data_IF_812433916115
#
_entry.id   IF_812433916115
#
_cell.length_a   1.000
_cell.length_b   1.000
_cell.length_c   1.000
_cell.angle_alpha   90.00
_cell.angle_beta   90.00
_cell.angle_gamma   90.00
#
_symmetry.space_group_name_H-M   'P 1'
#
loop_
_entity.id
_entity.type
_entity.pdbx_description
1 polymer ?
#
# COMPACT_ATOMS: atom_id res chain seq x y z
N UNK A 1 -2.07 17.58 -4.08
CA UNK A 1 -1.29 18.60 -4.25
C UNK A 1 -1.19 18.91 -5.65
N UNK A 2 -0.63 19.87 -6.40
CA UNK A 2 -0.22 19.80 -7.54
C UNK A 2 1.09 19.31 -7.85
N UNK A 3 1.66 18.87 -8.78
CA UNK A 3 3.07 18.32 -8.93
C UNK A 3 3.46 19.04 -8.51
N UNK A 4 4.78 18.08 -7.71
CA UNK A 4 6.06 18.67 -7.35
C UNK A 4 6.57 18.87 -7.74
N UNK A 5 7.23 20.18 -7.17
CA UNK A 5 9.00 20.05 -7.92
C UNK A 5 10.05 19.13 -7.84
N UNK A 6 10.86 19.35 -8.42
CA UNK A 6 12.04 18.81 -8.44
C UNK A 6 12.76 18.53 -6.98
N UNK A 7 13.23 19.89 -6.33
CA UNK A 7 13.15 19.77 -5.37
C UNK A 7 12.45 19.23 -3.81
N UNK A 8 11.06 19.60 -4.24
CA UNK A 8 10.29 19.07 -3.15
C UNK A 8 10.39 17.48 -2.80
N UNK A 9 10.34 16.76 -4.23
CA UNK A 9 10.48 15.32 -4.04
C UNK A 9 11.96 15.12 -4.01
N UNK A 10 13.13 15.43 -4.03
CA UNK A 10 14.69 15.56 -3.67
C UNK A 10 14.45 15.86 -2.21
N UNK A 11 13.52 16.70 -1.58
CA UNK A 11 13.61 16.48 -0.03
C UNK A 11 13.00 15.48 0.49
N UNK A 12 11.57 15.19 0.03
CA UNK A 12 10.40 14.29 0.36
C UNK A 12 11.51 12.45 0.21
N UNK A 13 11.67 12.63 -0.85
CA UNK A 13 13.16 11.51 -0.13
C UNK A 13 14.03 10.92 0.21
N UNK A 14 14.88 12.10 0.77
CA UNK A 14 15.62 12.19 2.24
C UNK A 14 15.30 12.36 3.15
N UNK A 15 14.02 12.73 3.49
CA UNK A 15 13.30 12.88 4.33
C UNK A 15 12.77 11.38 5.06
N UNK A 16 12.28 10.32 3.77
CA UNK A 16 12.52 9.05 3.69
C UNK A 16 13.50 8.10 4.61
N UNK A 17 14.89 8.81 4.48
CA UNK A 17 15.92 8.07 5.02
C UNK A 17 15.94 8.06 6.47
N UNK A 18 16.26 6.80 7.46
CA UNK A 18 16.22 6.88 8.36
C UNK A 18 17.75 7.79 8.76
N UNK A 19 17.87 8.29 9.93
CA UNK A 19 18.80 9.36 10.44
C UNK A 19 20.50 8.96 10.04
N UNK A 20 20.60 6.99 10.45
CA UNK A 20 21.94 6.69 9.97
C UNK A 20 22.64 6.17 8.93
N UNK A 21 21.37 5.74 7.89
CA UNK A 21 21.19 5.45 6.68
C UNK A 21 21.70 7.00 6.06
N UNK A 22 21.23 8.13 6.46
CA UNK A 22 21.13 9.53 5.59
C UNK A 22 22.75 10.27 5.98
N UNK A 23 23.52 9.93 7.34
CA UNK A 23 24.61 9.92 7.49
C UNK A 23 25.59 9.56 6.69
N UNK A 24 25.09 7.87 6.17
CA UNK A 24 26.34 7.03 5.24
C UNK A 24 25.61 7.69 3.98
N UNK A 25 24.88 8.11 3.44
CA UNK A 25 24.47 9.01 2.38
C UNK A 25 25.31 10.07 1.92
N UNK A 26 25.27 11.06 2.91
CA UNK A 26 25.97 12.55 3.20
C UNK A 26 27.93 11.90 2.47
N UNK A 27 27.88 11.10 3.41
CA UNK A 27 29.52 10.59 3.66
C UNK A 27 29.97 10.37 1.88
N UNK A 28 29.16 9.49 1.60
CA UNK A 28 29.08 8.84 0.12
C UNK A 28 28.82 10.16 -1.15
N UNK A 29 27.90 11.46 -0.79
CA UNK A 29 27.95 12.08 -1.13
C UNK A 29 29.04 13.37 -1.02
N UNK A 30 29.98 13.12 -0.23
CA UNK A 30 31.11 13.87 0.37
C UNK A 30 30.58 15.47 0.87
N UNK A 31 29.65 15.14 1.68
CA UNK A 31 28.76 15.92 2.61
C UNK A 31 28.95 15.90 3.96
N UNK A 32 29.11 16.78 4.46
CA UNK A 32 28.83 16.75 6.48
C UNK A 32 27.82 15.96 6.67
N UNK A 33 28.00 14.68 7.47
CA UNK A 33 27.20 14.20 7.96
C UNK A 33 26.90 14.03 9.57
N UNK A 34 27.03 14.89 10.27
CA UNK A 34 27.17 15.69 11.68
C UNK A 34 25.85 16.59 11.89
N UNK A 35 25.29 16.41 13.07
CA UNK A 35 23.38 17.27 13.53
C UNK A 35 22.97 16.39 13.23
N UNK A 36 21.34 16.89 12.65
CA UNK A 36 20.28 16.18 13.18
C UNK A 36 19.71 15.57 11.32
N UNK A 37 19.11 15.10 11.39
CA UNK A 37 18.23 14.95 9.88
C UNK A 37 17.86 15.74 9.07
N UNK A 38 17.20 16.84 9.59
CA UNK A 38 17.23 18.09 8.98
C UNK A 38 18.39 19.14 8.42
N UNK A 39 19.62 19.21 9.38
CA UNK A 39 20.62 19.89 8.98
C UNK A 39 21.80 18.88 8.03
N UNK A 40 21.44 17.71 7.89
CA UNK A 40 22.09 17.01 6.73
C UNK A 40 21.47 16.97 5.26
N UNK A 41 20.14 16.63 5.62
CA UNK A 41 18.96 17.18 4.23
C UNK A 41 19.45 18.80 3.67
N UNK A 42 19.22 19.42 4.35
CA UNK A 42 19.88 21.12 4.00
C UNK A 42 20.93 20.72 3.26
N UNK A 43 22.06 20.55 3.62
CA UNK A 43 23.64 20.54 3.06
C UNK A 43 23.56 19.44 2.02
N UNK A 44 22.91 18.39 2.20
CA UNK A 44 22.75 17.49 0.67
C UNK A 44 21.98 18.31 -0.32
N UNK A 45 20.88 18.94 0.00
CA UNK A 45 20.16 19.59 -1.00
C UNK A 45 20.86 20.94 -1.20
N UNK A 46 21.50 21.66 -0.59
CA UNK A 46 22.58 22.35 -0.89
C UNK A 46 23.73 22.53 -1.64
N UNK A 47 24.46 20.80 -1.65
CA UNK A 47 25.18 20.64 -2.65
C UNK A 47 24.81 20.17 -4.26
N UNK A 48 23.50 20.38 -4.82
CA UNK A 48 23.01 20.17 -5.69
C UNK A 48 23.67 18.76 -6.08
N UNK A 49 23.12 17.20 -5.66
CA UNK A 49 23.64 16.26 -5.29
C UNK A 49 22.88 15.43 -7.10
N UNK A 50 23.69 14.40 -7.29
CA UNK A 50 23.28 13.47 -8.27
C UNK A 50 22.18 12.64 -7.75
N UNK A 51 21.09 13.16 -8.15
CA UNK A 51 19.56 12.07 -7.94
C UNK A 51 19.64 11.04 -7.76
N UNK A 52 20.07 10.09 -9.42
CA UNK A 52 20.50 8.86 -9.58
C UNK A 52 21.27 8.33 -8.87
N UNK A 53 22.19 8.76 -7.95
CA UNK A 53 23.20 8.17 -6.71
C UNK A 53 22.63 7.88 -5.47
N UNK A 54 21.40 8.54 -5.13
CA UNK A 54 20.55 8.83 -3.74
C UNK A 54 19.21 7.92 -4.29
N UNK A 55 18.72 7.67 -5.35
CA UNK A 55 17.96 6.53 -5.96
C UNK A 55 18.69 5.27 -5.87
N UNK A 56 19.62 4.94 -6.62
CA UNK A 56 20.54 4.23 -6.26
C UNK A 56 20.62 3.22 -4.52
N UNK A 57 21.35 4.05 -3.91
CA UNK A 57 21.52 4.12 -2.49
C UNK A 57 19.79 3.56 -1.95
N UNK A 58 18.67 4.27 -2.07
CA UNK A 58 17.65 4.09 -1.99
C UNK A 58 17.51 2.49 -1.74
N UNK A 59 17.15 2.27 -3.44
CA UNK A 59 16.99 1.13 -4.14
C UNK A 59 18.10 0.19 -3.39
N UNK A 60 19.49 0.45 -3.01
CA UNK A 60 20.23 -0.97 -2.35
C UNK A 60 19.96 -0.97 -0.97
N UNK A 61 19.34 0.25 0.13
CA UNK A 61 19.23 0.06 1.35
C UNK A 61 17.74 -0.65 1.19
N UNK A 62 16.68 -0.43 0.51
CA UNK A 62 15.27 -1.58 0.24
C UNK A 62 15.67 -2.85 -0.10
N UNK A 63 16.23 -3.27 -0.83
CA UNK A 63 16.56 -4.53 -1.73
C UNK A 63 17.20 -5.42 -0.21
N UNK A 64 18.29 -5.06 0.96
CA UNK A 64 18.49 -5.44 1.81
C UNK A 64 17.16 -5.83 2.71
N UNK A 65 16.64 -5.19 2.87
CA UNK A 65 15.72 -4.93 3.86
C UNK A 65 14.42 -6.44 2.99
N UNK A 66 14.07 -6.24 1.54
CA UNK A 66 13.99 -8.09 1.12
C UNK A 66 14.54 -9.08 1.48
N UNK A 67 15.86 -8.97 1.22
CA UNK A 67 16.95 -10.33 1.53
C UNK A 67 16.36 -10.59 3.17
N UNK A 68 16.70 -9.66 3.98
CA UNK A 68 16.02 -10.20 5.24
C UNK A 68 14.82 -10.94 5.77
N UNK A 69 13.65 -10.62 4.89
CA UNK A 69 12.58 -11.14 4.87
C UNK A 69 12.91 -12.03 4.32
N UNK A 70 13.19 -12.53 2.58
CA UNK A 70 13.68 -13.39 2.29
C UNK A 70 14.44 -14.44 2.89
N UNK A 71 15.10 -14.26 3.78
CA UNK A 71 15.68 -14.96 4.83
C UNK A 71 14.96 -16.03 5.91
N UNK A 72 13.69 -15.38 6.13
CA UNK A 72 12.49 -16.13 6.91
C UNK A 72 11.81 -16.74 6.06
N UNK A 73 11.30 -16.69 4.81
CA UNK A 73 10.44 -17.42 3.97
C UNK A 73 11.38 -17.15 2.58
N UNK A 74 11.50 -18.16 1.81
CA UNK A 74 11.52 -17.43 0.42
C UNK A 74 10.57 -17.16 -0.45
N UNK A 75 9.97 -16.18 -1.28
CA UNK A 75 8.95 -15.69 -1.85
C UNK A 75 8.25 -17.32 -2.83
N UNK A 76 9.06 -18.38 -2.99
CA UNK A 76 8.79 -18.86 -4.04
C UNK A 76 7.30 -20.57 -2.56
N UNK A 77 7.98 -20.41 -1.13
CA UNK A 77 7.51 -21.13 -0.27
C UNK A 77 6.17 -20.01 0.12
N UNK A 78 6.38 -18.93 0.59
CA UNK A 78 5.47 -17.86 0.90
C UNK A 78 4.56 -17.89 -0.19
N UNK A 79 4.69 -17.79 -1.23
CA UNK A 79 3.44 -18.32 -2.17
C UNK A 79 2.62 -19.43 -2.19
N UNK A 80 3.39 -20.33 -1.80
CA UNK A 80 3.07 -21.98 -1.68
C UNK A 80 2.11 -21.71 -0.32
N UNK A 81 2.21 -20.97 0.86
CA UNK A 81 1.53 -20.94 1.78
C UNK A 81 0.35 -20.36 1.71
N UNK A 82 0.67 -19.07 0.71
CA UNK A 82 -1.09 -18.35 0.54
C UNK A 82 -1.87 -19.08 -0.17
N UNK A 83 -0.98 -19.92 -1.31
CA UNK A 83 -2.07 -20.59 -2.37
C UNK A 83 -2.88 -22.05 -1.01
N UNK A 84 -2.90 -22.54 -0.28
CA UNK A 84 -3.32 -23.02 1.02
C UNK A 84 -4.76 -22.40 1.75
N UNK A 85 -4.51 -20.87 1.31
CA UNK A 85 -6.07 -20.08 1.99
C UNK A 85 -7.00 -20.65 0.80
N UNK A 86 -8.23 -21.24 1.02
CA UNK A 86 -9.17 -21.79 0.13
C UNK A 86 -10.84 -21.23 0.86
N UNK A 87 -10.34 -20.28 1.48
CA UNK A 87 -12.08 -19.69 2.00
C UNK A 87 -11.91 -18.47 2.26
N UNK A 88 -12.31 -17.72 1.69
CA UNK A 88 -12.00 -15.61 2.11
C UNK A 88 -13.14 -15.04 2.66
N UNK A 89 -13.53 -15.49 3.91
CA UNK A 89 -14.39 -14.87 4.53
C UNK A 89 -14.13 -14.18 6.11
N UNK A 90 -14.87 -13.20 6.02
CA UNK A 90 -13.98 -12.13 7.06
C UNK A 90 -14.08 -12.63 8.26
N UNK A 91 -15.52 -13.20 8.96
CA UNK A 91 -16.01 -13.71 10.26
C UNK A 91 -16.65 -12.07 11.09
N UNK A 92 -15.62 -11.07 10.73
CA UNK A 92 -16.01 -9.93 11.63
C UNK A 92 -15.26 -8.77 11.09
N UNK A 93 -15.67 -7.63 11.26
CA UNK A 93 -15.23 -6.29 10.54
C UNK A 93 -13.82 -6.24 11.20
N UNK A 94 -13.15 -5.87 10.11
CA UNK A 94 -11.39 -5.54 10.51
C UNK A 94 -11.28 -4.42 11.86
N UNK A 95 -10.83 -4.63 12.17
CA UNK A 95 -10.40 -3.78 13.66
C UNK A 95 -11.54 -3.85 14.74
N UNK A 96 -12.80 -4.46 14.29
CA UNK A 96 -13.83 -4.38 14.61
C UNK A 96 -13.81 -6.01 16.19
N UNK A 97 -13.03 -6.92 16.13
CA UNK A 97 -13.15 -7.98 16.99
C UNK A 97 -13.50 -8.19 18.75
N UNK A 98 -12.55 -7.28 19.23
CA UNK A 98 -12.95 -6.99 20.09
C UNK A 98 -14.29 -6.92 20.62
N UNK A 99 -14.94 -5.49 19.85
CA UNK A 99 -16.06 -5.12 20.08
C UNK A 99 -17.23 -5.97 20.10
N UNK A 100 -16.93 -6.68 18.82
CA UNK A 100 -17.90 -8.40 18.44
C UNK A 100 -17.96 -8.93 19.62
N UNK A 101 -16.94 -9.40 20.33
CA UNK A 101 -16.63 -10.29 21.29
C UNK A 101 -17.37 -9.74 22.82
N UNK A 102 -17.18 -8.21 22.68
CA UNK A 102 -18.04 -7.62 23.95
C UNK A 102 -19.40 -7.39 23.71
N UNK A 103 -20.08 -7.64 22.40
CA UNK A 103 -21.62 -7.37 22.46
C UNK A 103 -22.23 -8.05 22.20
N UNK A 104 -21.56 -9.43 21.50
CA UNK A 104 -22.47 -10.61 20.74
C UNK A 104 -21.86 -11.67 22.15
N UNK A 105 -20.74 -11.44 22.98
CA UNK A 105 -20.38 -12.60 23.85
C UNK A 105 -20.73 -12.42 25.33
N UNK A 106 -19.72 -11.18 26.00
CA UNK A 106 -19.85 -11.44 27.23
C UNK A 106 -20.85 -10.48 27.87
N UNK A 107 -21.61 -9.27 26.98
CA UNK A 107 -22.66 -8.40 27.85
C UNK A 107 -24.12 -9.44 27.40
N UNK A 108 -24.20 -10.43 26.60
CA UNK A 108 -25.21 -10.96 26.28
C UNK A 108 -25.44 -12.60 27.04
N UNK A 109 -24.33 -13.03 27.07
CA UNK A 109 -24.73 -14.49 27.20
C UNK A 109 -24.09 -14.62 28.90
N UNK A 110 -24.85 -15.20 29.82
CA UNK A 110 -25.18 -14.55 31.26
C UNK A 110 -24.37 -15.86 31.83
N UNK A 111 -24.92 -16.92 31.04
CA UNK A 111 -24.92 -18.78 31.54
C UNK A 111 -23.43 -19.39 31.30
N UNK A 112 -22.58 -19.77 32.11
CA UNK A 112 -21.04 -19.91 31.71
C UNK A 112 -21.29 -20.99 30.46
N UNK A 113 -22.26 -22.35 30.66
CA UNK A 113 -22.34 -22.87 29.78
C UNK A 113 -22.68 -22.67 28.32
N UNK A 114 -23.28 -21.61 28.60
CA UNK A 114 -24.22 -21.55 26.86
C UNK A 114 -22.93 -20.29 26.57
N UNK A 115 -22.12 -19.65 26.68
CA UNK A 115 -20.94 -19.03 26.93
C UNK A 115 -20.04 -20.09 26.02
N UNK A 116 -19.61 -20.66 26.50
CA UNK A 116 -18.34 -21.60 26.03
C UNK A 116 -19.00 -22.79 24.76
N UNK A 117 -20.65 -23.15 24.84
CA UNK A 117 -21.56 -23.29 23.61
C UNK A 117 -21.06 -22.80 22.13
N UNK A 118 -21.06 -21.20 22.29
CA UNK A 118 -21.54 -20.27 21.72
C UNK A 118 -20.20 -20.16 21.21
N UNK A 119 -18.98 -19.73 22.09
CA UNK A 119 -17.68 -19.59 22.13
C UNK A 119 -16.73 -20.83 20.59
N UNK A 120 -17.42 -21.97 20.97
CA UNK A 120 -16.76 -23.22 20.21
C UNK A 120 -17.36 -23.49 18.95
N UNK A 121 -19.07 -23.40 19.38
CA UNK A 121 -19.85 -23.65 17.82
C UNK A 121 -19.42 -22.26 16.61
N UNK A 122 -19.11 -20.70 17.29
CA UNK A 122 -18.99 -19.58 16.17
C UNK A 122 -18.01 -18.66 16.40
N UNK A 123 -17.42 -18.26 17.78
CA UNK A 123 -16.30 -17.58 17.40
C UNK A 123 -14.91 -17.60 17.45
N UNK A 124 -15.03 -19.53 17.96
CA UNK A 124 -13.55 -19.71 17.12
C UNK A 124 -13.54 -19.71 15.84
N UNK A 125 -14.90 -20.18 15.19
CA UNK A 125 -14.62 -19.79 13.45
C UNK A 125 -14.74 -18.31 13.11
N UNK A 126 -15.14 -17.44 13.77
CA UNK A 126 -15.16 -16.19 13.16
C UNK A 126 -13.55 -15.86 13.26
N UNK A 127 -13.23 -15.79 14.60
CA UNK A 127 -11.79 -15.93 14.63
C UNK A 127 -10.59 -16.54 13.73
N UNK A 128 -10.53 -17.55 13.62
CA UNK A 128 -9.86 -18.04 12.65
C UNK A 128 -9.97 -17.50 11.28
N UNK A 129 -11.12 -17.38 10.70
CA UNK A 129 -11.37 -16.51 9.25
C UNK A 129 -11.21 -15.15 9.20
N UNK A 130 -11.03 -14.73 10.43
CA UNK A 130 -10.51 -13.10 10.52
C UNK A 130 -9.20 -13.24 10.43
N UNK A 131 -8.46 -14.05 11.25
CA UNK A 131 -6.84 -14.24 11.08
C UNK A 131 -6.27 -14.54 9.86
N UNK A 132 -7.35 -15.80 9.47
CA UNK A 132 -6.39 -15.62 7.98
C UNK A 132 -6.23 -14.81 6.95
N UNK A 133 -8.15 -14.36 6.87
CA UNK A 133 -8.24 -13.24 5.85
C UNK A 133 -7.27 -12.02 6.15
N UNK A 134 -6.77 -11.57 7.57
CA UNK A 134 -5.65 -10.14 7.56
C UNK A 134 -4.34 -10.75 7.80
N UNK A 135 -4.27 -12.33 7.57
CA UNK A 135 -2.58 -12.80 7.27
C UNK A 135 -2.29 -12.82 5.64
N UNK A 136 -3.40 -13.13 5.09
CA UNK A 136 -3.40 -13.67 3.67
C UNK A 136 -3.20 -12.20 2.85
N UNK A 137 -4.11 -11.16 3.60
CA UNK A 137 -3.95 -9.54 2.76
C UNK A 137 -2.69 -9.22 3.11
N UNK A 138 -2.15 -9.09 4.25
CA UNK A 138 -0.69 -8.66 4.58
C UNK A 138 0.07 -9.36 3.53
N UNK A 139 0.38 -10.48 3.47
CA UNK A 139 1.34 -11.33 2.97
C UNK A 139 1.77 -11.06 1.72
N UNK A 140 0.12 -11.13 0.93
CA UNK A 140 -0.13 -10.25 -0.29
C UNK A 140 0.66 -9.40 -0.65
N UNK A 141 -0.51 -8.42 -0.29
CA UNK A 141 0.06 -7.18 -0.41
C UNK A 141 2.18 -6.43 -0.33
N UNK A 142 2.56 -7.30 1.02
CA UNK A 142 4.03 -7.10 1.10
C UNK A 142 4.15 -7.47 0.13
N UNK A 143 4.00 -8.93 -0.41
CA UNK A 143 4.46 -9.20 -1.98
C UNK A 143 4.49 -8.42 -3.57
N UNK A 144 3.38 -7.66 -3.44
CA UNK A 144 3.02 -6.74 -4.80
C UNK A 144 3.92 -5.77 -4.51
N UNK A 145 3.94 -4.85 -3.45
CA UNK A 145 4.45 -3.75 -2.51
C UNK A 145 6.15 -3.95 -2.82
N UNK A 146 6.80 -5.07 -2.80
CA UNK A 146 8.21 -5.61 -3.09
C UNK A 146 7.93 -5.74 -4.14
N UNK A 147 7.55 -5.92 -5.04
CA UNK A 147 7.33 -6.26 -6.60
C UNK A 147 7.34 -4.85 -7.41
N UNK A 148 6.59 -3.91 -6.91
CA UNK A 148 6.13 -2.65 -7.36
C UNK A 148 7.54 -1.75 -7.07
N UNK A 149 8.27 -1.74 -5.97
CA UNK A 149 9.19 -1.48 -5.25
C UNK A 149 10.69 -1.44 -5.77
N UNK A 150 10.83 -2.92 -6.48
CA UNK A 150 12.21 -3.27 -7.11
C UNK A 150 11.90 -2.51 -8.63
N UNK A 151 10.90 -1.97 -9.19
CA UNK A 151 10.86 -1.61 -10.25
C UNK A 151 11.59 -0.92 -11.29
N UNK A 152 12.43 -0.49 -11.91
CA UNK A 152 13.42 0.17 -12.26
C UNK A 152 12.86 1.91 -12.17
N UNK A 153 11.94 1.58 -13.03
CA UNK A 153 10.91 3.60 -12.37
C UNK A 153 10.78 3.46 -11.45
N UNK A 154 10.50 3.15 -10.32
CA UNK A 154 10.28 3.24 -8.45
C UNK A 154 11.63 3.37 -8.07
N UNK A 155 11.25 4.23 -7.27
CA UNK A 155 12.32 4.69 -5.72
C UNK A 155 10.98 4.32 -4.42
N UNK A 156 11.47 2.88 -4.08
CA UNK A 156 10.82 3.22 -2.31
C UNK A 156 11.11 3.84 -1.41
N UNK A 157 9.89 4.17 0.34
CA UNK A 157 10.49 4.62 0.89
C UNK A 157 11.31 3.81 1.83
N UNK A 158 11.96 3.95 2.58
CA UNK A 158 12.66 3.51 3.58
C UNK A 158 12.08 3.27 4.91
N UNK A 159 12.00 4.59 5.23
CA UNK A 159 11.28 4.67 6.20
C UNK A 159 9.95 5.30 5.45
N UNK A 160 8.51 4.84 6.40
CA UNK A 160 7.60 4.93 6.27
C UNK A 160 7.25 6.58 6.92
N UNK A 161 6.34 7.89 5.54
CA UNK A 161 6.12 8.39 5.82
C UNK A 161 4.33 8.41 5.76
N UNK A 162 3.74 9.26 6.61
CA UNK A 162 1.94 9.08 6.06
C UNK A 162 1.86 9.70 4.99
N UNK A 163 1.18 8.83 3.76
CA UNK A 163 0.73 9.17 2.51
C UNK A 163 2.28 8.76 1.63
N UNK A 164 2.83 8.77 1.59
CA UNK A 164 4.18 8.80 0.71
C UNK A 164 4.73 6.71 0.89
N UNK A 165 4.64 5.93 0.55
CA UNK A 165 5.44 4.79 -0.07
C UNK A 165 6.06 4.43 -1.25
N UNK A 166 6.16 4.83 -1.59
CA UNK A 166 7.17 4.96 -3.57
C UNK A 166 6.99 6.71 -4.53
N UNK A 167 7.81 6.88 -5.01
CA UNK A 167 8.42 7.52 -5.82
C UNK A 167 8.33 7.05 -7.45
N UNK A 168 7.30 7.56 -8.26
CA UNK A 168 6.98 7.28 -9.83
C UNK A 168 6.79 8.50 -10.34
N UNK A 169 7.79 8.55 -11.67
CA UNK A 169 8.14 9.79 -12.55
C UNK A 169 8.07 10.82 -11.70
N UNK A 170 9.13 11.02 -10.90
CA UNK A 170 9.29 12.42 -10.03
C UNK A 170 7.79 12.79 -9.14
N UNK A 171 7.24 12.39 -8.93
CA UNK A 171 6.11 11.89 -7.99
C UNK A 171 5.79 11.53 -6.52
N UNK A 172 5.47 11.46 -5.62
CA UNK A 172 5.49 10.67 -4.22
C UNK A 172 3.89 10.00 -4.69
N UNK A 173 3.74 8.65 -4.12
CA UNK A 173 2.55 7.97 -3.96
C UNK A 173 2.63 7.30 -2.70
N UNK A 174 1.26 7.68 -1.97
CA UNK A 174 0.56 5.97 -1.16
C UNK A 174 0.34 5.13 -2.15
N UNK A 175 0.56 4.10 -1.93
CA UNK A 175 0.19 2.48 -2.67
C UNK A 175 -1.29 1.60 -2.03
N UNK A 176 -2.13 1.90 -2.63
CA UNK A 176 -3.74 0.97 -2.50
C UNK A 176 -4.10 -0.06 -2.94
N UNK A 177 -3.23 -1.18 -2.53
CA UNK A 177 -3.98 -2.08 -3.09
C UNK A 177 -5.17 -2.93 -2.42
N UNK A 178 -5.96 -3.21 -3.61
CA UNK A 178 -7.64 -3.31 -2.89
C UNK A 178 -8.62 -3.89 -4.30
N UNK A 179 -9.21 -4.53 -3.84
CA UNK A 179 -10.69 -5.00 -4.85
C UNK A 179 -11.19 -3.94 -5.34
N UNK A 180 -12.14 -4.12 -6.42
CA UNK A 180 -13.30 -3.38 -6.62
C UNK A 180 -14.21 -2.78 -5.35
N UNK A 181 -14.32 -1.45 -5.02
CA UNK A 181 -15.71 -1.44 -4.22
C UNK A 181 -16.55 -1.75 -4.03
N UNK A 182 -17.40 -2.38 -3.27
CA UNK A 182 -18.90 -2.88 -3.00
C UNK A 182 -19.75 -2.04 -3.97
N UNK A 183 -20.24 -2.38 -4.99
CA UNK A 183 -21.65 -1.59 -5.58
C UNK A 183 -21.15 -0.20 -6.19
N UNK A 184 -19.59 -0.59 -6.83
CA UNK A 184 -19.15 0.89 -7.67
C UNK A 184 -19.24 -0.44 -8.93
N UNK A 185 -19.98 -0.07 -10.00
CA UNK A 185 -19.91 -0.54 -11.52
C UNK A 185 -18.91 -0.62 -12.39
N UNK A 186 -18.24 -2.34 -12.63
CA UNK A 186 -17.21 -2.80 -13.04
C UNK A 186 -16.86 -2.06 -14.17
N UNK A 187 -18.25 -2.25 -15.37
CA UNK A 187 -17.97 -1.77 -16.86
C UNK A 187 -17.96 -0.16 -16.47
N UNK A 188 -18.08 0.74 -15.95
CA UNK A 188 -17.23 2.34 -15.32
C UNK A 188 -16.19 2.65 -15.20
N UNK A 189 -15.86 1.45 -13.92
CA UNK A 189 -14.83 1.43 -13.93
C UNK A 189 -13.07 1.25 -14.69
N UNK A 190 -13.58 0.16 -15.50
CA UNK A 190 -12.94 -0.25 -17.00
C UNK A 190 -12.38 1.26 -17.30
N UNK A 191 -14.27 1.51 -18.19
CA UNK A 191 -13.73 2.49 -19.08
C UNK A 191 -13.48 3.99 -18.58
N UNK A 192 -13.45 4.31 -17.46
CA UNK A 192 -13.06 5.55 -16.58
C UNK A 192 -12.28 5.12 -15.29
N UNK A 193 -11.39 4.92 -15.08
CA UNK A 193 -10.32 4.35 -14.00
C UNK A 193 -10.54 6.14 -12.85
N UNK A 194 -10.17 7.13 -13.58
CA UNK A 194 -10.12 8.60 -12.69
C UNK A 194 -11.89 8.41 -12.07
N UNK A 195 -12.83 8.53 -12.55
CA UNK A 195 -14.07 8.73 -11.79
C UNK A 195 -14.23 7.04 -10.83
N UNK A 196 -13.50 6.18 -10.59
CA UNK A 196 -13.12 5.07 -9.73
C UNK A 196 -12.31 5.89 -8.66
N UNK A 197 -11.34 6.92 -9.06
CA UNK A 197 -10.21 7.03 -7.79
C UNK A 197 -10.82 8.22 -7.18
N UNK A 198 -11.50 9.26 -7.95
CA UNK A 198 -13.00 10.25 -7.08
C UNK A 198 -13.78 9.41 -6.56
N UNK A 199 -14.40 8.56 -6.66
CA UNK A 199 -15.04 8.24 -5.92
C UNK A 199 -14.76 7.22 -4.80
N UNK A 200 -13.29 6.33 -4.94
CA UNK A 200 -12.41 5.96 -3.53
C UNK A 200 -11.92 7.32 -2.59
N UNK A 201 -11.84 8.39 -3.02
CA UNK A 201 -11.28 9.35 -1.92
C UNK A 201 -12.62 10.03 -0.85
N UNK A 202 -13.78 9.76 -2.29
CA UNK A 202 -14.73 10.67 -1.42
C UNK A 202 -15.54 9.57 -0.38
N UNK A 203 -14.91 8.22 -0.90
CA UNK A 203 -15.98 7.40 0.24
C UNK A 203 -15.06 6.60 1.21
N UNK A 204 -14.37 7.15 1.54
CA UNK A 204 -13.52 6.73 3.01
C UNK A 204 -13.58 7.08 3.83
N UNK A 205 -12.88 6.01 4.90
CA UNK A 205 -13.28 6.24 6.38
C UNK A 205 -12.61 7.34 6.84
N UNK A 206 -13.66 8.21 7.96
CA UNK A 206 -12.68 9.46 8.43
C UNK A 206 -11.90 9.39 8.91
N UNK A 207 -11.48 8.61 9.76
CA UNK A 207 -10.53 7.99 10.65
C UNK A 207 -9.23 7.25 9.58
N UNK A 208 -9.59 7.12 8.28
CA UNK A 208 -8.56 6.65 7.51
C UNK A 208 -8.38 8.02 6.32
N UNK A 209 -9.15 8.95 6.52
CA UNK A 209 -8.90 10.00 5.42
C UNK A 209 -7.87 10.43 4.62
N UNK A 210 -7.19 10.46 3.30
CA UNK A 210 -5.35 11.26 3.17
C UNK A 210 -6.32 11.62 2.10
N UNK A 211 -5.85 12.60 1.71
CA UNK A 211 -5.64 13.77 0.44
C UNK A 211 -4.23 13.62 -0.44
N UNK A 212 -3.18 12.72 0.24
CA UNK A 212 -2.03 12.55 -0.82
C UNK A 212 -2.45 11.69 -2.18
N UNK A 213 -1.07 12.04 -2.82
CA UNK A 213 -1.27 11.13 -4.12
C UNK A 213 -1.35 10.32 -4.07
N UNK A 214 -2.32 9.06 -4.86
CA UNK A 214 -2.49 6.88 -4.69
C UNK A 214 -2.12 7.11 -5.73
N UNK A 215 -1.70 6.14 -6.33
CA UNK A 215 -1.57 4.92 -7.05
C UNK A 215 -2.67 3.59 -6.34
N UNK A 216 -3.25 3.73 -7.28
CA UNK A 216 -4.39 2.24 -6.58
C UNK A 216 -4.00 1.17 -7.65
N UNK A 217 -4.18 -0.36 -6.90
CA UNK A 217 -4.01 -1.04 -7.93
C UNK A 217 -5.23 -1.83 -7.63
N UNK A 218 -5.48 -1.65 -8.26
CA UNK A 218 -7.13 -2.37 -8.21
C UNK A 218 -7.22 -4.00 -8.67
N UNK A 219 -7.66 -4.73 -8.15
CA UNK A 219 -7.88 -6.18 -8.72
C UNK A 219 -9.47 -6.33 -8.77
N UNK A 220 -10.03 -6.85 -10.21
CA UNK A 220 -11.13 -7.60 -10.27
C UNK A 220 -11.46 -8.61 -10.85
N UNK A 221 -12.18 -9.96 -10.38
CA UNK A 221 -12.46 -11.13 -11.58
C UNK A 221 -13.90 -10.42 -11.91
N UNK A 222 -13.90 -10.51 -13.54
CA UNK A 222 -15.01 -9.58 -14.08
C UNK A 222 -16.23 -10.68 -14.11
N UNK A 223 -15.94 -11.70 -13.80
CA UNK A 223 -16.80 -12.80 -14.26
C UNK A 223 -17.50 -13.19 -12.79
N UNK A 224 -16.80 -13.11 -11.76
CA UNK A 224 -17.14 -13.03 -10.43
C UNK A 224 -16.44 -12.25 -9.24
N UNK A 225 -16.73 -11.29 -8.98
CA UNK A 225 -15.81 -9.75 -8.68
C UNK A 225 -15.55 -10.26 -6.43
N UNK A 226 -16.94 -11.15 -6.20
CA UNK A 226 -16.26 -11.67 -5.06
C UNK A 226 -15.12 -12.48 -4.77
N UNK A 227 -14.55 -13.66 -5.54
CA UNK A 227 -13.42 -13.79 -5.92
C UNK A 227 -12.42 -12.96 -6.13
N UNK A 228 -12.13 -11.97 -6.47
CA UNK A 228 -11.29 -10.69 -6.77
C UNK A 228 -10.38 -10.61 -6.00
N UNK A 229 -10.41 -11.61 -4.45
CA UNK A 229 -9.31 -12.07 -3.21
C UNK A 229 -8.37 -13.21 -4.14
N UNK A 230 -9.32 -14.30 -4.92
CA UNK A 230 -7.93 -15.57 -5.42
C UNK A 230 -6.84 -14.17 -6.38
N UNK A 231 -7.29 -13.39 -7.27
CA UNK A 231 -6.49 -12.89 -8.08
C UNK A 231 -5.27 -12.18 -7.53
N UNK A 232 -5.62 -11.50 -6.26
CA UNK A 232 -4.38 -11.04 -5.76
C UNK A 232 -3.23 -12.30 -5.29
N UNK A 233 -3.31 -13.09 -5.67
CA UNK A 233 -2.65 -14.48 -5.06
C UNK A 233 -2.01 -14.83 -6.44
N UNK A 234 -2.41 -14.67 -7.72
CA UNK A 234 -2.14 -14.85 -9.24
C UNK A 234 -0.47 -13.85 -9.61
N UNK A 235 0.36 -14.46 -8.63
CA UNK A 235 1.45 -13.39 -8.96
C UNK A 235 1.91 -12.87 -10.17
N UNK A 236 1.86 -14.18 -10.97
CA UNK A 236 2.33 -14.15 -12.35
C UNK A 236 1.59 -12.99 -13.01
N UNK A 237 0.30 -13.06 -13.21
CA UNK A 237 -0.75 -12.17 -13.86
C UNK A 237 -0.28 -11.05 -12.65
N UNK A 238 -0.50 -10.35 -11.90
CA UNK A 238 -0.18 -9.05 -11.34
C UNK A 238 0.79 -9.05 -11.67
N UNK A 239 1.78 -9.00 -11.20
CA UNK A 239 3.65 -8.83 -11.83
C UNK A 239 3.74 -8.34 -13.26
N UNK A 240 3.53 -9.34 -13.69
CA UNK A 240 3.40 -8.73 -15.30
C UNK A 240 2.69 -7.82 -15.57
N UNK A 241 1.15 -7.24 -14.99
CA UNK A 241 0.38 -5.91 -14.94
C UNK A 241 0.61 -4.89 -14.27
N UNK A 242 1.54 -5.04 -13.27
CA UNK A 242 2.70 -3.65 -12.35
C UNK A 242 3.58 -3.73 -13.58
N UNK A 243 4.48 -4.26 -13.97
CA UNK A 243 5.44 -4.26 -14.89
C UNK A 243 4.99 -3.28 -16.14
N UNK A 244 4.09 -4.05 -16.81
CA UNK A 244 3.70 -3.21 -18.21
C UNK A 244 2.62 -2.15 -17.35
N UNK A 245 2.34 -1.69 -16.39
CA UNK A 245 1.58 -0.24 -16.04
C UNK A 245 3.16 0.43 -15.83
N UNK A 246 4.11 0.26 -15.18
CA UNK A 246 4.83 1.51 -14.90
C UNK A 246 6.11 1.22 -15.85
N UNK A 247 6.14 0.39 -16.59
CA UNK A 247 6.69 0.31 -18.13
C UNK A 247 6.36 1.60 -19.20
N UNK A 248 4.99 1.99 -19.60
CA UNK A 248 4.31 2.48 -20.40
C UNK A 248 3.62 3.74 -19.45
N UNK A 249 3.19 3.85 -18.30
CA UNK A 249 2.57 5.44 -17.77
C UNK A 249 3.79 6.35 -17.50
N UNK A 250 3.35 7.43 -17.49
CA UNK A 250 3.91 8.84 -17.08
C UNK A 250 2.83 9.40 -16.09
N UNK A 251 3.50 10.62 -15.27
CA UNK A 251 2.50 11.46 -14.26
C UNK A 251 2.52 12.59 -15.00
N UNK A 252 1.23 13.30 -15.38
CA UNK A 252 0.96 14.43 -15.70
C UNK A 252 -0.29 14.91 -15.14
N UNK A 253 -0.32 16.57 -15.41
CA UNK A 253 -1.39 16.95 -15.13
C UNK A 253 -2.79 16.43 -15.29
N UNK A 254 -3.12 15.85 -16.60
CA UNK A 254 -4.23 15.31 -16.58
C UNK A 254 -4.16 13.55 -15.44
N UNK A 255 -4.00 13.39 -14.77
CA UNK A 255 -4.26 12.52 -13.66
C UNK A 255 -4.61 13.28 -12.25
N UNK A 256 -4.38 14.59 -12.03
CA UNK A 256 -5.11 15.35 -11.65
C UNK A 256 -6.15 15.30 -11.00
N UNK A 257 -6.93 15.00 -10.12
CA UNK A 257 -8.44 14.78 -9.81
C UNK A 257 -8.80 15.92 -8.29
N UNK A 258 -10.10 16.64 -8.80
CA UNK A 258 -10.23 17.12 -7.54
C UNK A 258 -11.38 16.19 -7.05
N UNK A 259 -11.89 16.06 -5.62
CA UNK A 259 -12.96 15.36 -4.80
C UNK A 259 -13.09 16.08 -3.61
N UNK A 260 -14.37 15.71 -3.63
CA UNK A 260 -15.21 16.22 -1.73
C UNK A 260 -14.90 15.45 -0.69
N UNK A 261 -14.72 16.03 0.38
CA UNK A 261 -14.79 14.97 1.48
C UNK A 261 -15.01 15.67 2.50
N UNK A 262 -16.47 15.46 2.98
CA UNK A 262 -17.11 15.99 4.47
C UNK A 262 -17.35 17.46 3.56
N UNK A 263 -17.11 18.86 3.62
CA UNK A 263 -17.73 19.93 3.33
C UNK A 263 -16.41 20.81 2.81
N UNK A 264 -15.46 20.09 2.55
CA UNK A 264 -13.80 19.87 2.03
C UNK A 264 -13.79 20.13 0.50
N UNK A 265 -13.26 20.88 -0.75
CA UNK A 265 -12.57 20.16 -1.77
C UNK A 265 -10.91 19.92 -1.93
N UNK A 266 -10.40 18.90 -2.52
CA UNK A 266 -9.14 18.47 -2.26
C UNK A 266 -8.69 17.98 -3.56
N UNK A 267 -7.30 18.73 -4.44
CA UNK A 267 -6.59 18.23 -5.33
C UNK A 267 -5.64 17.20 -5.05
N UNK A 268 -6.09 16.54 -5.71
CA UNK A 268 -4.62 15.43 -5.83
C UNK A 268 -4.07 14.76 -7.02
N UNK A 269 -3.28 14.27 -7.14
CA UNK A 269 -2.74 12.64 -8.29
C UNK A 269 -3.27 11.89 -8.06
N UNK A 270 -4.05 10.94 -9.39
CA UNK A 270 -4.28 9.98 -8.94
C UNK A 270 -4.04 9.27 -10.10
N UNK A 271 -3.29 7.28 -9.50
CA UNK A 271 -3.32 6.51 -10.64
C UNK A 271 -3.93 5.20 -10.51
N UNK A 272 -4.22 4.75 -11.65
CA UNK A 272 -5.54 3.63 -11.47
C UNK A 272 -4.75 2.39 -12.51
N UNK A 273 -4.18 1.64 -11.63
CA UNK A 273 -4.16 0.36 -12.58
C UNK A 273 -5.45 -0.85 -12.11
N UNK A 274 -5.77 -0.95 -12.49
CA UNK A 274 -7.03 -2.18 -12.71
C UNK A 274 -6.47 -3.33 -13.30
N UNK A 275 -6.50 -4.48 -12.65
CA UNK A 275 -5.81 -5.67 -12.58
C UNK A 275 -6.96 -6.27 -12.99
N UNK A 276 -7.35 -7.32 -14.07
CA UNK A 276 -8.69 -8.12 -14.87
C UNK A 276 -8.12 -9.06 -14.93
N UNK A 277 -8.99 -10.31 -14.36
CA UNK A 277 -9.27 -11.52 -15.04
C UNK A 277 -10.06 -11.78 -15.62
#
# INVERSE_FOLDING_TARGET
MPLLSQKEVLNLKLSCIPLSDLKMLSQNLEVSNIGTATEIIKRVLESHPNEKAIDEFIKGKYSKRIQERRAIISDKDLKKELMKVRTFSWGAVQGQLDQKIQTEYVRRIVRYEDLLNNVRAKLHNDITNYVICTWFNHWTTVLIEEHISMHPRVVPTIKSKKGIDIFFDGQPFDLKVTYLPRGYDPIKAISNPSDLAVWMYENQGAQRFGSDNRLFVILLDKDNPEKSWELKRDFNLVFNKIDTFFDNEVVSNNDEIVFTFGKNTYTTVAKVLIITK
#
